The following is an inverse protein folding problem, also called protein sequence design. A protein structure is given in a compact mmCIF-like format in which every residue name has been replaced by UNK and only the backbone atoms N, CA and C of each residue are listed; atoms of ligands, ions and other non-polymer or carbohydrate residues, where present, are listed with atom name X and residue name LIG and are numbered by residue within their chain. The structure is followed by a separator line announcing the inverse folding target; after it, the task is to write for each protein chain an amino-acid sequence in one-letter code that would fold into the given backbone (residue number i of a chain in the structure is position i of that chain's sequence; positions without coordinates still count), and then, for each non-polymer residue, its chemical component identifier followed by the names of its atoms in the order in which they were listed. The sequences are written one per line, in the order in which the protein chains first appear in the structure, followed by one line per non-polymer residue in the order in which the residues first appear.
data_IF_787174513399
#
_entry.id   IF_787174513399
#
_cell.length_a   1.000
_cell.length_b   1.000
_cell.length_c   1.000
_cell.angle_alpha   90.00
_cell.angle_beta   90.00
_cell.angle_gamma   90.00
#
_symmetry.space_group_name_H-M   'P 1'
#
loop_
_entity.id
_entity.type
_entity.pdbx_description
1 polymer ?
#
# COMPACT_ATOMS: atom_id res chain seq x y z
N UNK A 1 -19.28 -13.25 9.39
CA UNK A 1 -17.54 -12.59 9.58
C UNK A 1 -17.98 -11.28 10.48
N UNK A 2 -17.05 -11.11 11.63
CA UNK A 2 -16.71 -10.09 12.24
C UNK A 2 -16.01 -8.81 11.86
N UNK A 3 -15.49 -7.50 11.76
CA UNK A 3 -14.71 -7.21 11.58
C UNK A 3 -15.31 -5.80 13.00
N UNK A 4 -13.69 -5.08 13.60
CA UNK A 4 -13.92 -4.49 14.39
C UNK A 4 -12.91 -3.33 13.97
N UNK A 5 -12.86 -2.15 14.04
CA UNK A 5 -11.97 -0.77 13.74
C UNK A 5 -11.38 -0.26 15.37
N UNK A 6 -10.32 0.15 14.90
CA UNK A 6 -9.39 0.62 16.02
C UNK A 6 -8.51 1.64 15.41
N UNK A 7 -8.89 3.03 15.99
CA UNK A 7 -7.76 3.85 15.34
C UNK A 7 -6.28 3.75 15.73
N UNK A 8 -5.48 4.12 14.76
CA UNK A 8 -4.18 3.61 14.39
C UNK A 8 -3.50 2.11 14.19
N UNK A 9 -4.51 1.60 14.43
CA UNK A 9 -4.56 -0.38 13.78
C UNK A 9 -5.31 -0.28 12.07
N UNK A 10 -6.75 0.47 12.49
CA UNK A 10 -7.59 0.16 11.43
C UNK A 10 -8.47 -0.95 11.01
N UNK A 11 -9.09 -1.33 10.23
CA UNK A 11 -10.00 -2.66 10.52
C UNK A 11 -9.04 -4.01 10.53
N UNK A 12 -9.98 -4.83 11.55
CA UNK A 12 -9.11 -6.16 12.03
C UNK A 12 -10.20 -6.99 12.07
N UNK A 13 -10.11 -7.89 11.21
CA UNK A 13 -11.31 -9.35 10.95
C UNK A 13 -10.98 -9.91 12.12
N UNK A 14 -12.36 -10.14 12.92
CA UNK A 14 -12.01 -11.09 14.18
C UNK A 14 -12.78 -12.60 14.21
N UNK A 15 -12.38 -13.54 14.62
CA UNK A 15 -13.11 -14.53 14.78
C UNK A 15 -14.58 -14.77 15.28
N UNK A 16 -15.39 -15.67 15.39
CA UNK A 16 -16.24 -15.32 15.40
C UNK A 16 -16.84 -15.48 17.31
N UNK A 17 -15.28 -16.14 17.86
CA UNK A 17 -15.26 -15.77 19.17
C UNK A 17 -14.42 -15.26 19.85
N UNK A 18 -14.09 -14.43 19.49
CA UNK A 18 -13.34 -13.44 19.88
C UNK A 18 -13.55 -12.24 20.51
N UNK A 19 -13.33 -11.48 21.57
CA UNK A 19 -14.15 -10.06 22.31
C UNK A 19 -13.46 -9.34 21.60
N UNK A 20 -14.21 -8.07 21.56
CA UNK A 20 -13.77 -6.64 21.26
C UNK A 20 -12.62 -5.77 21.95
N UNK A 21 -12.94 -6.44 23.74
CA UNK A 21 -11.37 -6.36 24.57
C UNK A 21 -10.30 -6.48 24.56
N UNK A 22 -10.49 -7.37 23.57
CA UNK A 22 -8.90 -8.16 23.34
C UNK A 22 -8.51 -7.15 21.94
N UNK A 23 -9.19 -6.89 21.32
CA UNK A 23 -8.45 -5.13 20.07
C UNK A 23 -8.38 -4.26 21.04
N UNK A 24 -9.00 -4.22 21.78
CA UNK A 24 -8.48 -2.28 22.62
C UNK A 24 -6.86 -3.10 23.54
N UNK A 25 -6.82 -4.00 23.56
CA UNK A 25 -5.44 -4.23 24.14
C UNK A 25 -4.55 -4.60 23.43
N UNK A 26 -4.61 -4.40 22.39
CA UNK A 26 -3.38 -4.31 21.04
C UNK A 26 -2.57 -3.05 21.75
N UNK A 27 -1.35 -3.10 21.45
CA UNK A 27 -0.46 -1.70 21.70
C UNK A 27 -0.55 -0.79 20.40
N UNK A 28 -0.90 0.40 20.83
CA UNK A 28 -0.56 1.91 20.11
C UNK A 28 1.09 1.43 19.76
N UNK A 29 0.34 1.09 18.51
CA UNK A 29 1.99 1.31 17.82
C UNK A 29 2.24 3.16 17.47
N UNK A 30 2.82 3.31 18.17
CA UNK A 30 3.49 4.80 17.69
C UNK A 30 4.55 4.53 16.87
N UNK A 31 4.56 4.31 15.42
CA UNK A 31 5.62 4.83 14.69
C UNK A 31 6.34 5.83 13.98
N UNK A 32 7.76 5.94 14.28
CA UNK A 32 8.33 7.40 14.31
C UNK A 32 7.92 8.18 12.78
N UNK A 33 7.35 9.44 12.46
CA UNK A 33 7.39 9.55 11.56
C UNK A 33 8.51 9.86 10.85
N UNK A 34 8.57 9.73 9.72
CA UNK A 34 9.91 10.37 8.68
C UNK A 34 10.17 11.84 9.08
N UNK A 35 10.97 12.74 9.38
CA UNK A 35 10.94 14.16 9.98
C UNK A 35 10.57 15.14 8.42
N UNK A 36 9.72 15.94 8.58
CA UNK A 36 9.09 16.85 7.94
C UNK A 36 7.75 16.45 7.39
N UNK A 37 6.92 17.28 6.57
CA UNK A 37 5.46 16.75 6.27
C UNK A 37 5.74 16.98 5.05
N UNK A 38 5.54 15.37 4.23
CA UNK A 38 5.39 14.43 3.66
C UNK A 38 5.34 15.24 2.34
N UNK A 39 4.16 15.85 2.42
CA UNK A 39 3.69 17.19 1.03
C UNK A 39 5.48 17.82 0.69
N UNK A 40 5.97 18.20 1.49
CA UNK A 40 7.40 19.18 1.03
C UNK A 40 8.40 18.48 0.70
N UNK A 41 8.18 17.13 0.34
CA UNK A 41 9.20 16.06 0.16
C UNK A 41 8.94 15.47 -0.88
N UNK A 42 10.45 15.39 -2.42
CA UNK A 42 10.00 14.98 -3.24
C UNK A 42 9.69 13.14 -3.21
N UNK A 43 8.94 12.64 -3.97
CA UNK A 43 8.64 11.11 -4.22
C UNK A 43 10.14 10.98 -4.90
N UNK A 44 10.82 9.07 -4.29
CA UNK A 44 9.59 8.43 -3.54
C UNK A 44 9.79 8.49 -2.19
N UNK A 45 10.81 9.89 -1.41
CA UNK A 45 10.75 9.87 -0.26
C UNK A 45 9.97 10.76 0.47
N UNK A 46 8.68 11.00 0.04
CA UNK A 46 7.10 11.83 0.41
C UNK A 46 6.46 12.15 -1.29
N UNK A 47 5.53 12.84 -0.84
CA UNK A 47 4.20 12.90 -1.13
C UNK A 47 4.25 13.97 -2.52
N UNK A 48 5.39 14.81 -2.49
CA UNK A 48 5.64 15.78 -4.09
C UNK A 48 5.90 15.04 -4.86
N UNK A 49 5.05 14.99 -5.86
CA UNK A 49 4.91 14.77 -7.42
C UNK A 49 5.13 16.33 -7.82
N UNK A 50 6.53 16.13 -8.44
CA UNK A 50 6.76 16.71 -9.81
C UNK A 50 5.80 17.04 -10.96
N UNK A 51 5.39 18.03 -11.27
CA UNK A 51 4.92 18.53 -12.69
C UNK A 51 5.95 17.36 -13.98
N UNK A 52 5.60 16.51 -13.97
CA UNK A 52 6.20 15.66 -15.08
C UNK A 52 5.78 15.75 -16.10
N UNK A 53 6.66 15.61 -17.23
CA UNK A 53 6.16 15.90 -18.86
C UNK A 53 6.15 13.98 -18.77
N UNK A 54 5.56 13.49 -19.58
CA UNK A 54 5.39 11.88 -19.95
C UNK A 54 6.92 11.91 -20.45
N UNK A 55 7.51 10.96 -20.08
CA UNK A 55 8.59 10.72 -21.29
C UNK A 55 8.24 10.42 -22.46
N UNK A 56 9.35 10.94 -23.54
CA UNK A 56 9.07 10.82 -24.40
C UNK A 56 8.83 9.38 -25.49
N UNK A 57 9.21 8.70 -24.72
CA UNK A 57 8.94 7.12 -24.99
C UNK A 57 7.93 6.56 -24.82
N UNK A 58 7.17 7.26 -23.98
CA UNK A 58 5.43 6.57 -23.31
C UNK A 58 4.83 7.19 -24.26
N UNK A 59 4.01 6.32 -25.04
CA UNK A 59 2.85 6.88 -25.54
C UNK A 59 1.36 6.93 -24.41
N UNK A 60 1.31 8.68 -24.62
CA UNK A 60 -0.33 9.17 -23.69
C UNK A 60 -1.29 8.65 -24.08
N UNK A 61 -1.56 7.99 -25.11
CA UNK A 61 -2.46 7.71 -25.91
C UNK A 61 -3.20 6.02 -25.13
N UNK A 62 -2.02 5.23 -25.43
CA UNK A 62 -1.82 3.84 -25.15
C UNK A 62 -2.11 3.33 -23.66
N UNK A 63 -1.57 4.67 -22.99
CA UNK A 63 -1.33 4.82 -21.10
C UNK A 63 -2.70 5.02 -20.74
N UNK A 64 -3.47 6.04 -21.39
CA UNK A 64 -4.92 6.66 -21.17
C UNK A 64 -5.75 5.43 -21.49
N UNK A 65 -5.55 4.92 -22.74
CA UNK A 65 -6.54 4.01 -23.51
C UNK A 65 -6.55 2.65 -22.00
N UNK A 66 -5.29 2.02 -21.67
CA UNK A 66 -5.11 1.19 -20.65
C UNK A 66 -5.57 1.36 -19.27
N UNK A 67 -5.29 2.62 -18.90
CA UNK A 67 -6.03 3.32 -17.86
C UNK A 67 -7.57 2.99 -17.91
N UNK A 68 -8.15 3.99 -18.96
CA UNK A 68 -9.96 3.50 -19.02
C UNK A 68 -9.86 1.97 -19.12
N UNK A 69 -9.40 0.97 -19.62
CA UNK A 69 -9.90 -0.54 -19.58
C UNK A 69 -9.67 -0.47 -18.45
N UNK A 70 -8.77 -0.54 -17.38
CA UNK A 70 -8.90 -1.00 -15.71
C UNK A 70 -9.61 -0.50 -15.13
N UNK A 71 -10.31 0.82 -15.43
CA UNK A 71 -11.73 1.18 -14.90
C UNK A 71 -13.06 0.92 -15.04
N UNK A 72 -13.01 0.45 -16.67
CA UNK A 72 -14.28 0.20 -17.13
C UNK A 72 -14.96 -1.37 -17.25
N UNK A 73 -14.11 -1.79 -16.53
CA UNK A 73 -14.67 -3.18 -16.59
C UNK A 73 -15.82 -3.92 -16.04
N UNK A 74 -17.13 -4.26 -16.94
CA UNK A 74 -17.80 -4.61 -16.71
C UNK A 74 -18.22 -5.43 -15.81
N UNK A 75 -17.59 -5.88 -14.32
CA UNK A 75 -18.30 -6.78 -13.86
C UNK A 75 -18.09 -6.38 -12.26
N UNK A 76 -19.15 -6.56 -11.61
CA UNK A 76 -19.28 -5.94 -10.15
C UNK A 76 -18.54 -7.19 -9.31
N UNK A 77 -17.98 -7.88 -9.63
CA UNK A 77 -16.76 -8.60 -8.89
C UNK A 77 -15.28 -7.84 -8.76
N UNK A 78 -15.34 -6.82 -9.91
CA UNK A 78 -13.84 -6.63 -9.88
C UNK A 78 -13.89 -5.30 -10.08
N UNK A 79 -13.47 -3.65 -9.04
CA UNK A 79 -13.54 -2.90 -9.29
C UNK A 79 -11.87 -2.71 -8.97
N UNK A 80 -11.61 -1.74 -9.79
CA UNK A 80 -10.44 -0.74 -9.60
C UNK A 80 -10.51 0.46 -8.93
N UNK A 81 -9.91 0.70 -7.73
CA UNK A 81 -10.17 1.72 -6.93
C UNK A 81 -8.97 2.62 -6.99
N UNK A 82 -7.75 2.22 -7.66
CA UNK A 82 -6.56 3.39 -7.57
C UNK A 82 -6.16 2.71 -8.54
N UNK A 83 -5.53 3.44 -9.41
CA UNK A 83 -4.11 2.97 -10.54
C UNK A 83 -2.92 3.87 -10.35
N UNK A 84 -1.92 3.23 -10.34
CA UNK A 84 -0.19 3.79 -10.24
C UNK A 84 0.31 3.35 -11.42
N UNK A 85 1.00 4.02 -12.07
CA UNK A 85 2.18 3.59 -12.79
C UNK A 85 3.29 4.40 -12.38
N UNK A 86 4.38 3.77 -12.27
CA UNK A 86 5.63 4.49 -11.91
C UNK A 86 6.67 4.05 -13.06
N UNK A 87 7.28 4.98 -13.54
CA UNK A 87 8.39 4.03 -14.71
C UNK A 87 10.12 5.20 -14.69
N UNK A 88 11.00 4.24 -14.11
CA UNK A 88 12.17 4.42 -14.07
C UNK A 88 12.14 5.59 -12.34
N UNK A 89 11.48 4.70 -11.44
CA UNK A 89 11.18 5.68 -10.06
C UNK A 89 10.22 7.12 -9.83
N UNK A 90 9.66 7.07 -11.36
CA UNK A 90 8.67 8.15 -11.20
C UNK A 90 7.43 7.76 -11.18
N UNK A 91 6.43 8.31 -11.11
CA UNK A 91 4.98 8.23 -11.01
C UNK A 91 4.29 9.03 -12.65
N UNK A 92 3.89 8.36 -13.39
CA UNK A 92 3.68 8.80 -15.05
C UNK A 92 2.22 8.70 -14.99
N UNK A 93 1.26 7.94 -13.99
CA UNK A 93 0.11 8.13 -14.12
C UNK A 93 -0.21 7.73 -12.97
N UNK A 94 -1.60 8.20 -12.51
CA UNK A 94 -2.41 7.91 -11.18
C UNK A 94 -3.70 8.57 -11.73
N UNK A 95 -4.45 7.59 -11.04
CA UNK A 95 -5.73 7.23 -11.15
C UNK A 95 -6.64 7.04 -10.03
N UNK A 96 -7.79 7.18 -9.70
CA UNK A 96 -8.62 6.84 -8.48
C UNK A 96 -9.78 7.08 -8.93
N UNK A 97 -10.66 5.85 -8.78
CA UNK A 97 -12.05 6.16 -8.90
C UNK A 97 -13.05 7.19 -7.93
N UNK A 98 -14.36 7.08 -8.44
CA UNK A 98 -15.23 7.88 -7.53
C UNK A 98 -15.37 7.81 -6.07
N UNK A 99 -14.74 9.06 -5.34
CA UNK A 99 -15.01 8.59 -3.90
C UNK A 99 -13.79 8.12 -3.40
N UNK A 100 -12.52 7.94 -3.93
CA UNK A 100 -11.48 7.29 -3.63
C UNK A 100 -10.45 8.38 -4.06
N UNK A 101 -9.17 8.47 -3.34
CA UNK A 101 -8.05 9.56 -3.46
C UNK A 101 -6.66 9.05 -2.61
N UNK A 102 -5.83 9.77 -2.84
CA UNK A 102 -4.27 9.07 -2.87
C UNK A 102 -4.33 8.82 -1.22
N UNK A 103 -5.19 9.22 -0.18
CA UNK A 103 -5.48 9.09 1.00
C UNK A 103 -6.33 8.27 1.76
N UNK A 104 -7.14 7.91 1.06
CA UNK A 104 -8.10 6.63 1.27
C UNK A 104 -7.44 5.29 1.41
N UNK A 105 -7.26 4.68 2.83
CA UNK A 105 -6.62 3.43 3.06
C UNK A 105 -8.00 2.30 2.28
N UNK A 106 -7.24 1.14 1.55
CA UNK A 106 -7.74 0.60 0.93
C UNK A 106 -7.33 -1.09 1.52
N UNK A 107 -7.81 -2.46 1.51
CA UNK A 107 -7.59 -4.08 1.80
C UNK A 107 -6.37 -4.10 0.54
N UNK A 108 -5.49 -4.43 1.32
CA UNK A 108 -4.13 -4.68 0.14
C UNK A 108 -4.33 -6.10 0.11
N UNK A 109 -4.95 -7.23 0.88
CA UNK A 109 -5.16 -8.33 0.83
C UNK A 109 -3.30 -8.76 0.63
N UNK A 110 -3.22 -10.16 -0.34
CA UNK A 110 -1.95 -10.82 -0.39
C UNK A 110 -0.78 -9.67 -0.91
N UNK A 111 -1.17 -8.54 -1.29
CA UNK A 111 -0.08 -7.70 -1.48
C UNK A 111 0.87 -7.12 -0.16
N UNK A 112 0.16 -7.51 1.10
CA UNK A 112 0.28 -7.78 2.21
C UNK A 112 1.73 -8.23 2.57
N UNK A 113 1.78 -9.51 1.64
CA UNK A 113 2.83 -10.21 1.35
C UNK A 113 4.38 -9.85 0.79
N UNK A 114 4.23 -8.88 -0.18
CA UNK A 114 5.41 -8.18 -0.45
C UNK A 114 6.03 -7.46 0.46
N UNK A 115 5.34 -6.51 0.87
CA UNK A 115 5.82 -5.82 2.34
C UNK A 115 6.22 -6.76 3.50
N UNK A 116 5.84 -7.68 4.16
CA UNK A 116 6.19 -8.71 5.02
C UNK A 116 7.55 -9.16 4.23
N UNK A 117 7.75 -9.40 2.98
CA UNK A 117 8.77 -9.82 1.97
C UNK A 117 10.25 -8.93 2.08
N UNK A 118 9.65 -7.34 2.15
CA UNK A 118 10.74 -6.53 1.91
C UNK A 118 11.25 -6.60 3.65
N UNK A 119 10.16 -6.05 4.72
CA UNK A 119 10.72 -5.96 6.06
C UNK A 119 11.68 -7.25 6.43
N UNK A 120 11.46 -8.41 5.90
CA UNK A 120 12.24 -9.38 6.08
C UNK A 120 13.66 -9.48 5.49
N UNK A 121 13.37 -9.11 4.03
CA UNK A 121 14.86 -8.49 3.62
C UNK A 121 15.37 -7.24 4.62
N UNK A 122 15.20 -6.35 4.77
CA UNK A 122 15.81 -5.73 5.91
C UNK A 122 16.23 -6.05 6.83
N UNK A 123 15.87 -7.22 7.60
CA UNK A 123 16.70 -7.92 8.61
C UNK A 123 17.20 -8.40 8.00
N UNK A 124 17.77 -9.37 7.23
CA UNK A 124 18.83 -9.59 6.31
C UNK A 124 19.41 -9.02 6.24
N UNK A 125 19.34 -7.54 6.18
CA UNK A 125 20.38 -7.00 5.49
C UNK A 125 21.01 -6.38 6.48
N UNK A 126 20.35 -6.56 7.74
CA UNK A 126 20.68 -5.86 9.08
C UNK A 126 21.54 -7.11 9.55
N UNK A 127 21.93 -8.21 9.14
CA UNK A 127 22.79 -9.14 9.32
C UNK A 127 21.79 -9.67 10.94
N UNK A 128 20.08 -9.93 11.30
CA UNK A 128 19.50 -10.01 12.27
C UNK A 128 18.77 -11.14 11.77
N UNK A 129 18.68 -11.57 10.73
CA UNK A 129 18.42 -12.85 10.07
C UNK A 129 18.95 -13.64 8.81
N UNK A 130 19.26 -14.95 9.06
CA UNK A 130 20.04 -14.96 7.97
C UNK A 130 18.72 -16.28 7.35
N UNK A 131 18.44 -16.30 5.93
CA UNK A 131 17.37 -16.93 5.13
C UNK A 131 18.00 -18.64 5.01
N UNK A 132 19.19 -18.77 4.99
CA UNK A 132 19.71 -20.51 5.52
C UNK A 132 19.54 -21.03 6.36
N UNK A 133 19.12 -20.36 7.61
CA UNK A 133 19.31 -20.63 9.23
C UNK A 133 17.69 -21.37 9.11
N UNK A 134 17.32 -22.12 9.59
CA UNK A 134 16.30 -23.23 10.36
C UNK A 134 15.57 -21.62 11.21
N UNK A 135 14.35 -21.54 11.06
CA UNK A 135 13.20 -20.72 11.69
C UNK A 135 13.31 -21.23 13.54
N UNK A 136 13.94 -20.91 14.40
CA UNK A 136 13.88 -21.84 15.75
C UNK A 136 12.09 -21.80 16.26
N UNK A 137 11.42 -22.35 15.91
CA UNK A 137 10.14 -22.79 16.20
C UNK A 137 10.21 -24.09 16.70
N UNK A 138 10.20 -24.50 17.77
CA UNK A 138 10.07 -25.66 18.65
C UNK A 138 8.50 -26.18 18.66
#
# INVERSE_FOLDING_TARGET
MRAAFREGIGCVIMPPDQDLDEIERLPELTLPYPPGNPSDIPWPDGDLISENTLPANVDSDALGAASNWAFERPSDEQQTVSLLVVYKGQIIHERYADGFDMSTRTRTWSTAKSIASTLIGMLVDSGRLDLDEPLGFD
#
